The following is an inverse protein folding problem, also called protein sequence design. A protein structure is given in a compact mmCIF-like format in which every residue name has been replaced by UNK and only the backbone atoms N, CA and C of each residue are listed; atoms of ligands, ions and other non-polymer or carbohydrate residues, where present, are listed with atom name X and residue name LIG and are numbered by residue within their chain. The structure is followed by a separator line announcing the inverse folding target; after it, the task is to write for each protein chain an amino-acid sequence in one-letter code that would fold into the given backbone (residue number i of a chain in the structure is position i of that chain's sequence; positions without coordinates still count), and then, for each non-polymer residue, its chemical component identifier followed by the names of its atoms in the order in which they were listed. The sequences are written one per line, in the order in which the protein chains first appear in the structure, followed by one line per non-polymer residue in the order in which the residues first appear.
data_IF_854903496524
#
_entry.id   IF_854903496524
#
_cell.length_a   1.000
_cell.length_b   1.000
_cell.length_c   1.000
_cell.angle_alpha   90.00
_cell.angle_beta   90.00
_cell.angle_gamma   90.00
#
_symmetry.space_group_name_H-M   'P 1'
#
loop_
_entity.id
_entity.type
_entity.pdbx_description
1 polymer ?
#
# COMPACT_ATOMS: atom_id res chain seq x y z
N UNK A 1 7.59 8.77 12.06
CA UNK A 1 8.16 9.47 13.31
C UNK A 1 8.90 8.17 13.53
N UNK A 2 8.55 6.77 14.16
CA UNK A 2 9.53 5.80 14.45
C UNK A 2 10.15 5.76 13.45
N UNK A 3 10.00 5.06 12.25
CA UNK A 3 10.70 4.45 10.81
C UNK A 3 12.08 6.08 10.35
N UNK A 4 11.34 6.98 10.49
CA UNK A 4 12.21 8.17 10.33
C UNK A 4 13.70 8.11 11.06
N UNK A 5 13.33 8.05 12.69
CA UNK A 5 14.16 8.13 13.64
C UNK A 5 15.59 6.91 13.82
N UNK A 6 14.68 5.72 13.02
CA UNK A 6 15.48 4.39 13.07
C UNK A 6 16.17 4.72 12.32
N UNK A 7 16.10 5.24 10.71
CA UNK A 7 17.20 5.34 9.60
C UNK A 7 17.56 6.75 10.05
N UNK A 8 17.57 7.32 10.67
CA UNK A 8 18.54 8.87 10.67
C UNK A 8 18.65 9.30 11.74
N UNK A 9 18.00 9.92 13.22
CA UNK A 9 18.23 10.31 14.28
C UNK A 9 18.95 9.34 15.00
N UNK A 10 18.23 8.11 14.98
CA UNK A 10 18.28 7.01 16.08
C UNK A 10 18.26 7.56 17.40
N UNK A 11 17.61 8.68 17.79
CA UNK A 11 17.16 8.87 19.41
C UNK A 11 16.65 7.74 20.00
N UNK A 12 15.91 6.87 19.45
CA UNK A 12 14.73 5.83 20.16
C UNK A 12 15.73 4.75 20.88
N UNK A 13 17.12 4.96 20.02
CA UNK A 13 18.29 3.66 20.91
C UNK A 13 19.51 4.73 21.67
N UNK A 14 19.41 5.84 21.38
CA UNK A 14 20.36 6.37 22.74
C UNK A 14 19.34 6.73 23.56
N UNK A 15 18.04 6.82 23.23
CA UNK A 15 17.63 6.84 25.27
C UNK A 15 16.96 5.90 25.61
N UNK A 16 17.62 4.71 24.97
CA UNK A 16 16.95 3.22 25.38
C UNK A 16 15.75 2.53 25.74
N UNK A 17 14.71 3.09 24.88
CA UNK A 17 13.53 3.07 24.90
C UNK A 17 13.41 1.55 24.05
N UNK A 18 14.38 1.03 22.98
CA UNK A 18 14.27 -0.26 22.58
C UNK A 18 15.76 -0.78 22.48
N UNK A 19 15.85 -2.00 22.48
CA UNK A 19 17.39 -2.77 22.42
C UNK A 19 17.87 -2.23 20.39
N UNK A 20 18.73 -1.64 19.84
CA UNK A 20 19.20 -2.11 18.74
C UNK A 20 19.18 -2.95 17.99
N UNK A 21 19.82 -4.27 19.03
CA UNK A 21 19.59 -5.37 18.07
C UNK A 21 18.02 -6.35 17.58
N UNK A 22 17.03 -5.38 18.39
CA UNK A 22 15.75 -5.71 17.77
C UNK A 22 15.53 -5.25 16.49
N UNK A 23 16.10 -3.87 16.12
CA UNK A 23 15.77 -3.33 14.87
C UNK A 23 17.04 -4.13 13.80
N UNK A 24 18.26 -3.73 13.98
CA UNK A 24 19.60 -3.90 12.90
C UNK A 24 19.55 -5.85 12.63
N UNK A 25 19.31 -6.23 14.07
CA UNK A 25 19.33 -7.93 13.51
C UNK A 25 18.09 -8.13 12.87
N UNK A 26 17.15 -7.31 12.72
CA UNK A 26 15.96 -7.98 12.00
C UNK A 26 15.85 -8.24 10.32
N UNK A 27 15.40 -9.30 9.36
CA UNK A 27 16.06 -9.44 8.22
C UNK A 27 15.28 -7.79 7.45
N UNK A 28 14.07 -7.77 7.46
CA UNK A 28 13.59 -6.29 7.07
C UNK A 28 14.32 -4.89 7.20
N UNK A 29 15.00 -5.07 8.32
CA UNK A 29 16.24 -3.74 8.19
C UNK A 29 16.86 -3.77 6.51
N UNK A 30 16.33 -2.50 6.40
CA UNK A 30 17.40 -2.17 4.96
C UNK A 30 18.22 -0.94 5.38
N UNK A 31 19.60 -1.57 4.85
CA UNK A 31 20.94 -0.86 5.26
C UNK A 31 21.01 0.21 4.44
N UNK A 32 20.28 0.11 3.53
CA UNK A 32 20.67 0.62 2.11
C UNK A 32 20.08 2.21 2.18
N UNK A 33 18.64 2.27 3.02
CA UNK A 33 17.51 3.03 3.64
C UNK A 33 18.60 4.20 5.11
N UNK A 34 19.69 4.18 4.99
CA UNK A 34 20.26 4.64 6.02
C UNK A 34 20.49 6.07 6.04
N UNK A 35 19.91 7.18 6.91
CA UNK A 35 19.96 8.54 6.21
C UNK A 35 19.38 9.06 4.95
N UNK A 36 18.46 8.18 4.67
CA UNK A 36 17.42 8.22 3.78
C UNK A 36 16.40 8.83 4.22
N UNK A 37 15.40 9.90 3.71
CA UNK A 37 13.97 10.84 3.93
C UNK A 37 13.34 10.63 2.72
N UNK A 38 11.88 10.32 2.72
CA UNK A 38 11.12 9.95 1.74
C UNK A 38 10.47 11.53 1.92
N UNK A 39 10.11 11.93 0.61
CA UNK A 39 9.13 13.37 0.26
C UNK A 39 7.93 12.95 1.88
N UNK A 40 8.14 14.11 2.55
CA UNK A 40 7.04 14.77 2.99
C UNK A 40 7.64 13.39 4.37
N UNK A 41 8.72 12.91 4.49
CA UNK A 41 8.67 11.43 5.98
C UNK A 41 7.42 10.84 5.69
N UNK A 42 6.94 10.56 5.06
CA UNK A 42 5.75 9.43 4.70
C UNK A 42 6.26 7.93 4.05
N UNK A 43 7.11 7.70 5.56
CA UNK A 43 7.70 6.42 4.84
C UNK A 43 6.60 5.38 4.69
N UNK A 44 5.10 5.15 5.00
CA UNK A 44 4.22 4.65 4.42
C UNK A 44 3.05 5.27 4.40
N UNK A 45 2.24 5.10 3.16
CA UNK A 45 1.35 5.71 2.81
C UNK A 45 -0.15 5.18 2.88
N UNK A 46 -0.17 3.78 3.05
CA UNK A 46 -1.07 2.67 3.89
C UNK A 46 -0.89 2.25 5.21
N UNK A 47 -1.74 2.26 5.95
CA UNK A 47 -1.47 1.48 7.24
C UNK A 47 -2.59 0.37 7.50
N UNK A 48 -2.13 -0.39 7.74
CA UNK A 48 -3.59 -1.47 8.48
C UNK A 48 -3.74 -1.20 10.11
N UNK A 49 -3.95 -0.11 11.20
CA UNK A 49 -3.66 -0.31 12.38
C UNK A 49 -5.20 -1.54 12.94
N UNK A 50 -4.03 -2.24 14.03
CA UNK A 50 -4.67 -3.12 14.59
C UNK A 50 -5.57 -2.45 16.12
N UNK A 51 -6.42 -2.61 16.32
CA UNK A 51 -6.94 -2.15 17.76
C UNK A 51 -7.37 -2.84 18.25
N UNK A 52 -7.24 -3.00 19.95
CA UNK A 52 -8.33 -3.75 20.80
C UNK A 52 -8.56 -2.54 21.68
N UNK A 53 -9.70 -3.61 22.30
CA UNK A 53 -10.68 -2.11 23.27
C UNK A 53 -9.88 -2.99 24.61
N UNK A 54 -9.91 -2.18 25.26
CA UNK A 54 -9.43 -2.21 27.09
C UNK A 54 -10.35 -2.56 27.84
N UNK A 55 -10.69 -3.07 29.17
CA UNK A 55 -11.86 -3.07 30.06
C UNK A 55 -12.22 -1.29 30.39
N UNK A 56 -12.20 -0.56 30.03
CA UNK A 56 -12.38 0.70 30.37
C UNK A 56 -12.97 1.09 29.13
N UNK A 57 -13.43 0.53 27.89
CA UNK A 57 -13.72 0.56 26.48
C UNK A 57 -12.61 1.83 25.69
N UNK A 58 -11.60 1.98 26.04
CA UNK A 58 -10.76 2.83 25.17
C UNK A 58 -9.85 1.57 24.12
N UNK A 59 -9.63 2.76 22.89
CA UNK A 59 -9.24 1.83 22.22
C UNK A 59 -7.63 1.88 22.18
N UNK A 60 -6.95 0.65 21.91
CA UNK A 60 -5.55 0.72 22.25
C UNK A 60 -5.03 0.31 20.88
N UNK A 61 -3.78 0.96 20.21
CA UNK A 61 -2.97 0.26 19.41
C UNK A 61 -2.42 -1.16 19.56
N UNK A 62 -2.18 -2.09 18.63
CA UNK A 62 -1.81 -3.52 18.86
C UNK A 62 -0.59 -3.29 18.08
N UNK A 63 -0.61 -3.11 16.48
CA UNK A 63 0.12 -2.96 15.66
C UNK A 63 -0.06 -2.54 14.82
N UNK A 64 0.81 -2.19 13.72
CA UNK A 64 0.64 -1.58 12.89
C UNK A 64 1.53 -2.13 11.57
N UNK A 65 0.54 -3.16 10.54
CA UNK A 65 0.25 -2.85 9.58
C UNK A 65 0.90 -2.38 8.46
N UNK A 66 2.13 -2.22 7.97
CA UNK A 66 2.89 -1.15 6.86
C UNK A 66 3.42 -1.76 5.77
N UNK A 67 3.15 -3.25 5.33
CA UNK A 67 3.84 -3.86 4.52
C UNK A 67 2.09 -4.92 3.85
N UNK A 68 1.55 -4.25 2.84
CA UNK A 68 0.47 -4.82 2.01
C UNK A 68 -0.76 -4.68 2.55
N UNK A 69 -1.25 -3.74 3.34
CA UNK A 69 -2.49 -4.54 4.32
C UNK A 69 -3.42 -4.60 3.91
N UNK A 70 -4.59 -5.31 3.81
CA UNK A 70 -6.01 -5.83 3.63
C UNK A 70 -6.91 -5.67 4.25
N UNK A 71 -8.10 -5.67 3.59
CA UNK A 71 -9.33 -5.48 4.77
C UNK A 71 -10.13 -4.54 4.29
N UNK A 72 -9.89 -3.42 3.40
CA UNK A 72 -10.78 -1.96 3.48
C UNK A 72 -11.92 -2.53 2.62
N UNK A 73 -11.56 -3.05 1.37
CA UNK A 73 -12.83 -3.58 0.14
C UNK A 73 -14.11 -3.97 1.19
N UNK A 74 -13.93 -5.25 1.94
CA UNK A 74 -14.69 -5.66 2.52
C UNK A 74 -15.25 -5.19 3.64
N UNK A 75 -14.44 -3.81 4.40
CA UNK A 75 -15.17 -2.98 5.24
C UNK A 75 -16.02 -2.26 4.43
N UNK A 76 -16.26 -1.52 3.41
CA UNK A 76 -16.88 -0.60 2.33
C UNK A 76 -18.23 -1.43 2.01
N UNK A 77 -18.06 -2.85 1.32
CA UNK A 77 -19.13 -3.50 1.18
C UNK A 77 -20.13 -4.19 2.52
N UNK A 78 -19.00 -4.31 3.77
CA UNK A 78 -20.07 -4.30 4.98
C UNK A 78 -20.69 -3.07 5.59
N UNK A 79 -20.36 -2.16 5.37
CA UNK A 79 -20.70 -0.90 5.55
C UNK A 79 -22.07 -0.38 4.45
N UNK A 80 -21.73 -0.91 3.06
CA UNK A 80 -23.13 -0.86 2.28
C UNK A 80 -24.46 -1.21 2.92
N UNK A 81 -24.10 -3.14 2.98
CA UNK A 81 -25.13 -4.43 3.59
C UNK A 81 -25.61 -3.90 5.05
N UNK A 82 -24.77 -3.11 5.45
CA UNK A 82 -25.43 -2.60 6.88
C UNK A 82 -26.34 -1.16 6.40
N UNK A 83 -25.93 -0.31 5.66
CA UNK A 83 -26.96 0.94 5.67
C UNK A 83 -27.78 0.08 4.81
N UNK A 84 -27.97 -0.50 4.30
CA UNK A 84 -29.05 -1.22 3.50
C UNK A 84 -30.24 -1.93 4.19
N UNK A 85 -29.67 -2.85 5.07
CA UNK A 85 -30.43 -3.74 6.40
C UNK A 85 -30.93 -2.68 7.45
N UNK A 86 -29.93 -2.01 7.72
CA UNK A 86 -30.53 -1.00 8.90
C UNK A 86 -30.19 0.34 9.05
N UNK A 87 -30.82 0.75 7.67
CA UNK A 87 -30.90 2.39 7.75
C UNK A 87 -30.91 3.24 8.81
N UNK A 88 -31.93 3.09 9.83
CA UNK A 88 -32.37 3.72 11.31
C UNK A 88 -31.03 3.85 12.11
N UNK A 89 -30.35 2.72 12.17
CA UNK A 89 -29.38 2.54 12.80
C UNK A 89 -28.43 3.56 12.38
N UNK A 90 -28.52 3.89 10.93
CA UNK A 90 -27.00 4.66 10.49
C UNK A 90 -28.03 6.27 11.12
N UNK A 91 -28.83 6.48 10.80
CA UNK A 91 -29.53 8.06 11.26
C UNK A 91 -29.53 8.32 12.61
N UNK A 92 -29.70 7.26 13.27
CA UNK A 92 -29.56 7.61 14.81
C UNK A 92 -28.17 7.88 15.42
N UNK A 93 -27.61 7.13 14.85
CA UNK A 93 -26.19 6.89 15.65
C UNK A 93 -25.18 7.93 14.67
N UNK A 94 -25.27 8.25 13.67
CA UNK A 94 -24.68 9.37 13.34
C UNK A 94 -23.22 8.95 12.33
N UNK A 95 -22.99 7.70 12.33
CA UNK A 95 -21.88 6.74 11.53
C UNK A 95 -21.59 7.33 10.41
N UNK A 96 -19.90 8.05 10.58
CA UNK A 96 -19.18 8.62 10.23
C UNK A 96 -18.99 7.64 8.15
N UNK A 97 -18.90 8.52 7.16
CA UNK A 97 -18.45 8.42 6.02
C UNK A 97 -17.17 7.83 6.10
N UNK A 98 -17.34 7.10 5.05
CA UNK A 98 -15.88 6.04 4.71
C UNK A 98 -15.99 5.70 3.30
N UNK A 99 -17.12 6.46 2.33
CA UNK A 99 -16.99 5.89 0.90
C UNK A 99 -15.93 6.71 -0.09
N UNK A 100 -15.65 7.52 0.54
CA UNK A 100 -14.61 8.54 0.26
C UNK A 100 -12.83 7.69 0.42
N UNK A 101 -12.67 6.63 0.84
CA UNK A 101 -11.37 5.83 0.66
C UNK A 101 -10.81 5.53 -0.56
N UNK A 102 -11.45 5.08 -1.74
CA UNK A 102 -10.86 4.45 -3.01
C UNK A 102 -10.50 6.16 -3.50
N UNK A 103 -10.63 7.44 -3.74
CA UNK A 103 -10.38 8.66 -3.73
C UNK A 103 -9.22 9.12 -3.34
N UNK A 104 -9.40 8.67 -1.73
CA UNK A 104 -8.40 9.28 -1.07
C UNK A 104 -6.47 8.66 -1.59
N UNK A 105 -7.23 7.04 -1.76
CA UNK A 105 -6.08 6.45 -2.17
C UNK A 105 -5.80 6.81 -3.37
N UNK A 106 -6.07 7.08 -4.43
CA UNK A 106 -6.47 7.71 -6.01
C UNK A 106 -5.34 9.26 -5.83
N UNK A 107 -5.77 9.52 -4.94
CA UNK A 107 -5.25 11.13 -4.42
C UNK A 107 -3.86 11.20 -4.14
N UNK A 108 -3.86 9.90 -3.17
CA UNK A 108 -2.26 10.05 -2.45
C UNK A 108 -1.21 9.18 -3.62
N UNK A 109 -1.68 8.44 -4.36
CA UNK A 109 -1.36 8.31 -5.68
C UNK A 109 -0.56 9.22 -6.40
N UNK A 110 -1.86 10.04 -6.64
CA UNK A 110 -1.30 11.40 -7.60
C UNK A 110 -0.25 12.20 -6.79
N UNK A 111 -0.28 12.52 -5.32
CA UNK A 111 0.73 12.98 -4.81
C UNK A 111 2.09 12.88 -5.19
N UNK A 112 2.31 11.02 -4.69
CA UNK A 112 3.30 10.24 -5.41
C UNK A 112 4.27 10.65 -6.75
N UNK A 113 3.34 11.06 -8.14
CA UNK A 113 3.56 11.20 -9.18
C UNK A 113 4.12 12.38 -9.38
N UNK A 114 5.02 12.90 -10.13
CA UNK A 114 6.05 14.78 -10.48
C UNK A 114 4.56 15.26 -11.26
N UNK A 115 4.62 16.42 -10.41
CA UNK A 115 3.41 17.41 -10.53
C UNK A 115 3.42 17.63 -12.31
N UNK A 116 4.68 17.70 -12.69
CA UNK A 116 4.55 18.00 -14.54
C UNK A 116 4.29 17.23 -15.05
N UNK A 117 3.40 15.77 -14.74
CA UNK A 117 2.93 15.00 -15.64
C UNK A 117 2.09 15.18 -16.17
N UNK A 118 1.46 15.17 -17.10
CA UNK A 118 0.67 14.93 -17.95
C UNK A 118 -0.22 13.98 -18.02
N UNK A 119 -1.35 13.77 -17.66
CA UNK A 119 -2.40 13.09 -17.91
C UNK A 119 -1.79 11.33 -17.33
N UNK A 120 -1.65 11.57 -16.40
CA UNK A 120 -0.60 10.63 -15.47
C UNK A 120 -1.82 8.90 -15.45
N UNK A 121 -0.91 8.01 -15.62
CA UNK A 121 -1.37 6.74 -15.90
C UNK A 121 -0.95 5.78 -14.60
N UNK A 122 -1.99 5.12 -13.86
CA UNK A 122 -1.51 4.69 -12.69
C UNK A 122 -2.78 3.33 -12.86
N UNK A 123 -1.90 2.25 -12.23
CA UNK A 123 -2.14 0.71 -12.06
C UNK A 123 -2.64 0.29 -10.85
N UNK A 124 -2.75 -1.15 -10.30
CA UNK A 124 -2.75 -1.89 -9.35
C UNK A 124 -2.37 -3.09 -9.79
N UNK A 125 -1.39 -3.53 -9.01
CA UNK A 125 -0.25 -4.33 -9.55
C UNK A 125 -0.54 -5.61 -8.60
N UNK A 126 -1.37 -6.69 -9.08
CA UNK A 126 -1.98 -7.86 -8.57
C UNK A 126 -0.93 -9.03 -8.85
N UNK A 127 -0.72 -9.86 -8.27
CA UNK A 127 -0.64 -11.40 -7.88
C UNK A 127 -1.13 -12.41 -8.46
N UNK A 128 -2.39 -12.16 -8.74
CA UNK A 128 -3.69 -12.44 -9.82
C UNK A 128 -4.57 -13.16 -8.85
N UNK A 129 -5.23 -14.11 -9.88
CA UNK A 129 -6.86 -14.35 -9.09
C UNK A 129 -6.59 -15.49 -7.85
N UNK A 130 -5.33 -16.16 -7.64
CA UNK A 130 -4.99 -17.39 -7.02
C UNK A 130 -4.59 -16.59 -5.63
N UNK A 131 -4.55 -15.14 -5.18
CA UNK A 131 -4.52 -14.21 -4.36
C UNK A 131 -5.45 -13.89 -2.97
N UNK A 132 -5.74 -14.46 -1.55
CA UNK A 132 -6.63 -14.56 -1.17
C UNK A 132 -7.23 -13.06 -1.19
N UNK A 133 -6.55 -11.79 -1.26
CA UNK A 133 -7.36 -10.88 -1.37
C UNK A 133 -7.14 -9.90 -2.85
N UNK A 134 -7.25 -11.08 -3.79
CA UNK A 134 -7.89 -10.48 -5.01
C UNK A 134 -8.98 -9.77 -5.62
N UNK A 135 -9.92 -10.16 -4.56
CA UNK A 135 -11.10 -9.45 -4.21
C UNK A 135 -11.18 -7.95 -4.16
N UNK A 136 -10.24 -7.72 -2.88
CA UNK A 136 -10.04 -6.22 -2.96
C UNK A 136 -9.11 -5.75 -3.81
N UNK A 137 -7.62 -5.89 -4.87
CA UNK A 137 -7.50 -5.51 -5.73
C UNK A 137 -8.31 -5.25 -6.90
N UNK A 138 -9.23 -5.79 -6.98
CA UNK A 138 -10.13 -5.91 -8.59
C UNK A 138 -10.82 -4.78 -7.81
N UNK A 139 -11.50 -4.39 -6.52
CA UNK A 139 -12.40 -4.01 -5.77
C UNK A 139 -12.01 -2.44 -5.91
N UNK A 140 -11.07 -2.14 -4.84
CA UNK A 140 -10.20 -0.73 -5.32
C UNK A 140 -9.58 -0.07 -6.71
N UNK A 141 -9.23 -1.54 -7.88
CA UNK A 141 -8.97 -0.83 -9.00
C UNK A 141 -10.08 -0.01 -9.40
N UNK A 142 -11.13 -1.07 -9.86
CA UNK A 142 -12.66 -0.66 -10.39
C UNK A 142 -12.96 0.92 -9.41
N UNK A 143 -13.14 1.08 -8.16
CA UNK A 143 -13.35 1.89 -7.63
C UNK A 143 -12.98 3.25 -8.09
N UNK A 144 -11.15 3.22 -8.07
CA UNK A 144 -10.40 3.99 -8.27
C UNK A 144 -10.37 4.38 -9.86
N UNK A 145 -11.40 3.64 -10.89
CA UNK A 145 -11.28 3.83 -12.43
C UNK A 145 -9.60 3.76 -12.86
N UNK A 146 -8.92 3.00 -12.31
CA UNK A 146 -7.32 2.56 -12.66
C UNK A 146 -7.11 1.28 -13.33
N UNK A 147 -6.42 1.02 -14.15
CA UNK A 147 -6.24 -0.62 -14.00
C UNK A 147 -5.67 -1.61 -13.49
N UNK A 148 -6.46 -3.00 -13.26
CA UNK A 148 -5.56 -3.98 -12.60
C UNK A 148 -4.73 -5.00 -13.71
N UNK A 149 -3.43 -4.95 -13.35
CA UNK A 149 -2.81 -5.54 -14.47
C UNK A 149 -1.91 -6.71 -13.38
N UNK A 150 -1.31 -7.85 -13.89
CA UNK A 150 -0.74 -8.60 -13.47
C UNK A 150 1.23 -8.53 -14.22
N UNK A 151 2.27 -8.88 -13.03
CA UNK A 151 3.31 -8.41 -13.55
C UNK A 151 3.87 -8.83 -15.21
N UNK A 152 3.19 -9.85 -15.91
CA UNK A 152 3.03 -10.02 -17.26
C UNK A 152 2.13 -9.30 -17.99
N UNK A 153 1.66 -8.22 -17.97
CA UNK A 153 1.00 -7.18 -18.19
C UNK A 153 1.85 -5.88 -18.28
N UNK A 154 2.93 -5.82 -17.45
CA UNK A 154 4.31 -4.66 -17.11
C UNK A 154 5.48 -5.01 -18.01
N UNK A 155 6.26 -4.19 -18.00
CA UNK A 155 7.41 -4.69 -18.70
C UNK A 155 8.22 -3.01 -18.40
N UNK A 156 9.80 -3.20 -18.28
CA UNK A 156 10.48 -2.07 -18.59
C UNK A 156 11.00 -2.09 -19.48
N UNK A 157 11.35 -0.78 -20.16
CA UNK A 157 12.08 -0.25 -21.18
C UNK A 157 12.86 0.81 -21.02
N UNK A 158 13.94 0.90 -20.92
CA UNK A 158 15.46 2.17 -20.55
C UNK A 158 14.84 3.36 -19.45
N UNK A 159 14.77 2.29 -18.18
CA UNK A 159 14.42 2.52 -16.69
C UNK A 159 12.73 3.10 -16.48
N UNK A 160 11.82 3.04 -17.96
CA UNK A 160 10.66 2.99 -18.15
C UNK A 160 9.63 2.32 -17.95
N UNK A 161 8.89 2.55 -17.04
CA UNK A 161 7.93 1.07 -16.86
C UNK A 161 6.55 1.34 -17.99
N UNK A 162 6.47 0.62 -18.38
CA UNK A 162 5.26 0.14 -19.60
C UNK A 162 4.17 -1.02 -19.00
N UNK A 163 2.62 -0.64 -19.47
CA UNK A 163 1.89 -1.27 -19.46
C UNK A 163 1.54 -1.92 -21.52
N UNK A 164 1.03 -3.12 -20.64
CA UNK A 164 0.98 -3.62 -22.14
C UNK A 164 -0.63 -3.23 -22.50
N UNK A 165 -1.06 -2.92 -23.62
CA UNK A 165 -2.06 -2.54 -24.07
C UNK A 165 -3.07 -2.98 -25.26
N UNK A 166 -4.14 -2.90 -25.76
CA UNK A 166 -4.72 -3.46 -26.87
C UNK A 166 -3.88 -2.66 -28.08
N UNK A 167 -3.81 -0.99 -27.75
CA UNK A 167 -3.22 -0.17 -28.84
C UNK A 167 -2.01 0.36 -28.60
N UNK A 168 -1.29 -0.71 -27.82
CA UNK A 168 0.82 -0.66 -27.98
C UNK A 168 1.06 -0.36 -26.20
N UNK A 169 2.09 -0.19 -26.10
CA UNK A 169 2.50 0.33 -24.78
C UNK A 169 2.18 1.41 -23.81
N UNK A 170 1.44 1.55 -22.94
CA UNK A 170 1.24 2.91 -21.96
C UNK A 170 1.94 2.96 -21.23
N UNK A 171 2.74 4.05 -20.70
CA UNK A 171 3.58 4.65 -19.85
C UNK A 171 2.75 4.47 -18.29
N UNK A 172 3.60 4.05 -17.56
CA UNK A 172 2.92 3.89 -16.18
C UNK A 172 3.51 5.09 -15.36
N UNK A 173 2.86 6.13 -14.41
CA UNK A 173 3.78 6.76 -13.79
C UNK A 173 3.51 6.46 -12.23
N UNK A 174 2.40 5.77 -12.07
CA UNK A 174 2.67 5.30 -10.15
C UNK A 174 1.53 3.75 -10.29
N UNK A 175 2.26 3.20 -9.43
CA UNK A 175 2.07 1.56 -8.90
C UNK A 175 1.42 1.70 -7.75
N UNK A 176 0.33 1.11 -7.37
CA UNK A 176 -0.44 0.99 -5.84
C UNK A 176 -0.38 -1.12 -6.09
N UNK A 177 0.82 -1.26 -5.53
CA UNK A 177 1.43 -2.74 -5.64
C UNK A 177 0.94 -3.82 -4.45
N UNK A 178 0.13 -4.60 -4.32
CA UNK A 178 -0.69 -5.51 -3.75
C UNK A 178 0.46 -7.26 -3.71
N UNK A 179 1.75 -6.76 -3.87
CA UNK A 179 2.48 -7.95 -4.69
C UNK A 179 3.57 -8.06 -3.12
N UNK A 180 3.95 -8.56 -2.69
CA UNK A 180 5.42 -8.76 -1.87
C UNK A 180 6.56 -8.07 -2.50
N UNK A 181 7.05 -7.39 -1.36
CA UNK A 181 7.85 -6.84 -2.00
C UNK A 181 9.20 -7.85 -2.28
N UNK A 182 9.29 -9.47 -2.05
CA UNK A 182 10.22 -10.38 -2.42
C UNK A 182 9.79 -10.59 -3.52
N UNK A 183 8.35 -11.23 -3.91
CA UNK A 183 8.49 -10.71 -5.45
C UNK A 183 8.15 -10.31 -6.23
N UNK A 184 8.89 -8.59 -6.47
CA UNK A 184 8.34 -7.70 -6.88
C UNK A 184 9.11 -7.73 -8.01
N UNK A 185 10.50 -8.06 -8.07
CA UNK A 185 11.36 -7.69 -9.31
C UNK A 185 12.73 -8.76 -9.03
N UNK A 186 12.39 -9.63 -10.03
CA UNK A 186 12.97 -11.30 -10.26
C UNK A 186 14.71 -10.48 -10.41
N UNK A 187 15.11 -9.64 -10.93
CA UNK A 187 16.30 -9.53 -10.90
C UNK A 187 17.03 -8.16 -9.62
N UNK A 188 16.21 -7.97 -8.85
CA UNK A 188 16.77 -7.07 -7.24
C UNK A 188 16.31 -8.45 -6.26
N UNK A 189 15.02 -8.92 -6.31
CA UNK A 189 14.99 -9.65 -4.57
C UNK A 189 15.06 -11.35 -5.06
N UNK A 190 13.61 -11.76 -5.54
CA UNK A 190 13.78 -13.59 -6.14
C UNK A 190 13.63 -13.77 -7.08
N UNK A 191 14.99 -14.35 -7.53
CA UNK A 191 15.44 -14.78 -9.02
C UNK A 191 14.13 -15.66 -9.77
N UNK A 192 13.52 -16.60 -8.56
CA UNK A 192 12.31 -17.37 -9.14
C UNK A 192 11.20 -16.62 -9.17
N UNK A 193 10.90 -15.24 -8.85
CA UNK A 193 9.69 -15.02 -9.51
C UNK A 193 9.10 -15.17 -10.71
N UNK A 194 7.69 -15.22 -10.54
CA UNK A 194 7.19 -15.64 -12.51
C UNK A 194 5.77 -14.21 -12.18
N UNK A 195 5.47 -13.93 -11.03
CA UNK A 195 4.96 -12.76 -10.79
C UNK A 195 5.19 -11.47 -11.05
N UNK A 196 6.42 -11.32 -10.70
CA UNK A 196 6.99 -10.30 -10.83
C UNK A 196 7.51 -9.57 -11.94
N UNK A 197 7.75 -7.88 -12.19
CA UNK A 197 7.85 -7.31 -13.51
C UNK A 197 10.29 -7.22 -13.16
N UNK A 198 10.54 -7.58 -14.01
CA UNK A 198 12.15 -7.95 -14.28
C UNK A 198 12.72 -6.41 -14.85
N UNK A 199 13.04 -6.14 -13.64
CA UNK A 199 13.62 -4.82 -13.84
C UNK A 199 12.69 -3.29 -13.09
N UNK A 200 11.94 -3.72 -12.30
CA UNK A 200 10.77 -2.55 -11.87
C UNK A 200 11.51 -1.85 -10.52
N UNK A 201 12.92 -2.56 -9.52
CA UNK A 201 13.14 -1.96 -8.70
C UNK A 201 14.39 -1.23 -9.37
#
# INVERSE_FOLDING_TARGET
LFIDDVYNDKKIFKDNVIPRELVFNSPYYLKECDGFSPKHKAWSNISGIDLIRNIKGDFLVLEDNLRVPSGISYMLENRMVMRDVFPELFTRYKVSDIHQYPNKLYNCMLECIPKKTKDPHMCVLTPGRANSAYFEHRFLSEQMGIALVEGKDLFVEKDIVYMKTVRGKLKVDCIYRRLDDTFLDPKAFFKGSLIGVPGLF
#
